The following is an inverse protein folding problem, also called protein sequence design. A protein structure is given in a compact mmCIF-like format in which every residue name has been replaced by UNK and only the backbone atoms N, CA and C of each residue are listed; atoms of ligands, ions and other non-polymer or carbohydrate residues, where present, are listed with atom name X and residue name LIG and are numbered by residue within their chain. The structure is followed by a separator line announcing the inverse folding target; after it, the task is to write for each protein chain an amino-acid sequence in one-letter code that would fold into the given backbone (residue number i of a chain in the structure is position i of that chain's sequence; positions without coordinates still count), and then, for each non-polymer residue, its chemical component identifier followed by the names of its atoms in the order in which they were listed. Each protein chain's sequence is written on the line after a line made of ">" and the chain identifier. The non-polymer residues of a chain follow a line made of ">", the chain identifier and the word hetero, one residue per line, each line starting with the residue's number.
data_IF_043823711835
#
_entry.id   IF_043823711835
#
_cell.length_a   1.000
_cell.length_b   1.000
_cell.length_c   1.000
_cell.angle_alpha   90.00
_cell.angle_beta   90.00
_cell.angle_gamma   90.00
#
_symmetry.space_group_name_H-M   'P 1'
#
loop_
_entity.id
_entity.type
_entity.pdbx_description
1 polymer ?
#
# COMPACT_ATOMS: atom_id res chain seq x y z
N UNK A 1 -5.87 -9.16 7.09
CA UNK A 1 -4.57 -9.04 6.65
C UNK A 1 -4.17 -8.09 7.53
N UNK A 2 -2.97 -8.43 8.38
CA UNK A 2 -2.47 -7.22 9.20
C UNK A 2 -1.87 -5.97 8.73
N UNK A 3 -1.99 -5.09 8.80
CA UNK A 3 -1.17 -3.93 8.01
C UNK A 3 -0.45 -3.45 9.62
N UNK A 4 0.73 -2.63 9.12
CA UNK A 4 0.98 -1.69 9.58
C UNK A 4 0.71 -0.17 10.01
N UNK A 5 0.28 0.47 11.11
CA UNK A 5 -0.57 1.98 10.75
C UNK A 5 0.25 2.89 11.95
N UNK A 6 0.82 3.40 11.84
CA UNK A 6 1.23 4.69 12.75
C UNK A 6 0.32 5.42 13.28
N UNK A 7 0.79 5.31 14.65
CA UNK A 7 -0.17 6.61 15.26
C UNK A 7 1.14 7.52 15.86
N UNK A 8 0.64 8.88 15.10
CA UNK A 8 1.34 10.70 15.61
C UNK A 8 -0.04 11.29 16.33
N UNK A 9 0.15 10.93 18.00
CA UNK A 9 -0.41 11.73 18.61
C UNK A 9 0.16 11.40 20.27
N UNK A 10 -0.17 12.84 20.83
CA UNK A 10 0.99 13.57 22.36
C UNK A 10 0.13 13.04 23.23
N UNK A 11 -1.31 12.92 23.04
CA UNK A 11 -2.03 12.43 24.46
C UNK A 11 -1.93 11.13 24.42
N UNK A 12 -1.01 10.54 25.37
CA UNK A 12 -0.64 9.33 25.78
C UNK A 12 -2.11 8.74 26.07
N UNK A 13 -2.80 8.91 26.68
CA UNK A 13 -4.63 8.11 27.21
C UNK A 13 -4.61 8.00 25.86
N UNK A 14 -5.05 8.92 24.56
CA UNK A 14 -5.72 8.41 23.81
C UNK A 14 -4.77 7.48 22.34
N UNK A 15 -3.31 7.74 22.46
CA UNK A 15 -2.58 7.08 21.82
C UNK A 15 -3.21 5.25 22.03
N UNK A 16 -2.54 5.25 23.87
CA UNK A 16 -2.98 3.65 24.04
C UNK A 16 -4.62 3.49 23.89
N UNK A 17 -5.13 4.26 24.01
CA UNK A 17 -6.69 3.40 23.18
C UNK A 17 -6.72 3.14 22.07
N UNK A 18 -6.31 3.96 20.89
CA UNK A 18 -6.15 3.57 19.53
C UNK A 18 -5.30 2.48 19.20
N UNK A 19 -3.83 2.21 19.41
CA UNK A 19 -3.24 1.18 19.93
C UNK A 19 -3.38 -0.44 20.58
N UNK A 20 -4.81 -0.03 21.86
CA UNK A 20 -5.17 -1.14 22.24
C UNK A 20 -6.20 -1.89 21.10
N UNK A 21 -7.11 -0.79 20.35
CA UNK A 21 -8.05 -1.39 19.69
C UNK A 21 -7.45 -2.26 18.67
N UNK A 22 -6.44 -1.45 17.66
CA UNK A 22 -5.65 -2.03 16.02
C UNK A 22 -5.02 -2.99 16.43
N UNK A 23 -4.68 -3.20 17.49
CA UNK A 23 -3.92 -4.38 17.86
C UNK A 23 -5.00 -6.06 17.77
N UNK A 24 -5.92 -5.28 19.11
CA UNK A 24 -6.80 -6.83 18.63
C UNK A 24 -7.94 -7.18 17.62
N UNK A 25 -8.16 -5.94 16.57
CA UNK A 25 -7.94 -5.66 14.74
C UNK A 25 -7.08 -6.34 14.35
N UNK A 26 -6.14 -7.40 14.80
CA UNK A 26 -5.06 -7.84 14.35
C UNK A 26 -3.87 -7.11 13.44
N UNK A 27 -3.77 -5.67 13.65
CA UNK A 27 -3.04 -4.98 13.14
C UNK A 27 -1.72 -4.60 14.08
N UNK A 28 -0.64 -4.18 13.36
CA UNK A 28 0.58 -3.61 13.66
C UNK A 28 0.40 -2.22 13.73
N UNK A 29 1.22 -1.78 15.19
CA UNK A 29 1.04 -0.56 15.51
C UNK A 29 2.71 -0.02 16.14
N UNK A 30 2.59 1.34 15.48
CA UNK A 30 3.56 2.65 15.61
C UNK A 30 3.39 3.21 16.47
N UNK A 31 3.96 3.55 17.53
CA UNK A 31 3.52 5.01 18.02
C UNK A 31 4.45 6.05 18.38
N UNK A 32 4.21 7.29 18.19
CA UNK A 32 5.16 8.67 18.04
C UNK A 32 4.17 10.02 19.23
N UNK A 33 5.17 10.35 19.37
CA UNK A 33 4.41 11.35 20.46
C UNK A 33 4.08 12.81 19.71
N UNK A 34 5.47 12.86 18.52
CA UNK A 34 5.70 13.67 17.93
C UNK A 34 5.82 14.02 16.11
N UNK A 35 6.02 14.63 15.54
CA UNK A 35 6.21 14.57 14.18
C UNK A 35 7.70 14.24 14.02
N UNK A 36 8.16 14.72 14.56
CA UNK A 36 9.58 14.32 14.81
C UNK A 36 9.97 12.94 15.17
N UNK A 37 9.49 12.79 16.06
CA UNK A 37 9.62 10.67 16.48
C UNK A 37 9.04 10.29 14.89
N UNK A 38 7.99 10.36 14.21
CA UNK A 38 6.90 10.05 13.43
C UNK A 38 7.91 9.84 12.45
N UNK A 39 8.55 10.82 12.11
CA UNK A 39 9.28 10.77 10.72
C UNK A 39 11.13 10.38 11.16
N UNK A 40 11.19 9.57 11.75
CA UNK A 40 12.37 9.08 11.97
C UNK A 40 11.83 7.37 11.97
N UNK A 41 10.87 7.12 12.65
CA UNK A 41 10.00 5.93 12.41
C UNK A 41 9.81 5.25 10.69
N UNK A 42 9.09 6.63 10.25
CA UNK A 42 8.80 6.45 8.61
C UNK A 42 9.92 6.27 8.12
N UNK A 43 11.10 6.78 7.88
CA UNK A 43 12.34 6.36 7.42
C UNK A 43 13.02 4.95 7.62
N UNK A 44 12.61 4.44 9.10
CA UNK A 44 13.01 3.27 9.18
C UNK A 44 12.15 1.94 8.54
N UNK A 45 10.88 2.51 8.88
CA UNK A 45 9.67 1.26 8.49
C UNK A 45 7.97 2.37 7.91
N UNK A 46 7.92 1.87 6.54
CA UNK A 46 7.07 2.75 5.70
C UNK A 46 5.66 2.27 5.94
N UNK A 47 4.85 2.89 7.08
CA UNK A 47 3.86 2.28 7.40
C UNK A 47 2.54 2.37 5.91
N UNK A 48 1.54 1.13 6.66
CA UNK A 48 0.14 1.49 5.20
C UNK A 48 -0.77 2.21 5.48
N UNK A 49 -0.50 3.09 6.67
CA UNK A 49 -1.23 4.19 7.13
C UNK A 49 -0.93 4.47 8.29
N UNK A 50 -1.23 6.45 8.08
CA UNK A 50 -0.69 7.02 9.65
C UNK A 50 -2.18 7.74 9.63
N UNK A 51 -2.42 7.84 11.51
CA UNK A 51 -3.35 8.48 11.88
C UNK A 51 -2.49 9.69 12.97
N UNK A 52 -2.82 10.06 12.12
CA UNK A 52 -2.39 12.07 12.60
C UNK A 52 -3.33 12.42 13.33
N UNK A 53 -2.62 13.11 14.77
CA UNK A 53 -3.06 14.44 15.50
C UNK A 53 -3.30 15.84 14.53
N UNK A 54 -3.88 16.82 14.86
CA UNK A 54 -3.80 17.76 14.17
C UNK A 54 -3.07 18.59 15.01
N UNK A 55 -2.82 18.76 16.58
CA UNK A 55 -1.96 19.16 17.09
C UNK A 55 -0.68 18.76 17.85
N UNK A 56 0.32 18.38 17.33
CA UNK A 56 1.15 17.76 17.60
C UNK A 56 2.23 19.58 18.71
N UNK A 57 3.12 18.36 19.55
CA UNK A 57 3.99 19.75 20.37
C UNK A 57 5.14 20.24 18.95
N UNK A 58 5.59 19.56 18.39
CA UNK A 58 6.63 20.56 17.44
C UNK A 58 6.40 20.89 16.59
N UNK A 59 5.16 20.17 15.52
CA UNK A 59 4.61 21.07 14.25
C UNK A 59 3.16 20.31 14.16
N UNK A 60 2.29 21.42 13.02
CA UNK A 60 0.96 20.78 13.23
C UNK A 60 0.70 19.76 12.36
N UNK A 61 -0.12 18.80 12.75
CA UNK A 61 -0.49 17.62 11.95
C UNK A 61 -0.02 18.21 10.19
N UNK A 62 -0.98 19.12 9.78
CA UNK A 62 -1.18 19.50 8.27
C UNK A 62 0.26 19.82 7.87
N UNK A 63 1.41 20.19 8.34
CA UNK A 63 2.44 20.55 7.91
C UNK A 63 3.10 19.21 7.89
N UNK A 64 3.11 18.39 8.83
CA UNK A 64 3.58 16.98 8.89
C UNK A 64 3.18 16.09 8.05
N UNK A 65 1.81 16.28 7.34
CA UNK A 65 1.24 15.82 6.42
C UNK A 65 2.01 16.19 4.80
N UNK A 66 1.56 17.65 4.87
CA UNK A 66 1.99 17.88 3.51
C UNK A 66 3.61 17.37 3.42
N UNK A 67 4.96 17.58 4.30
CA UNK A 67 5.60 16.87 4.65
C UNK A 67 5.63 15.88 3.62
N UNK A 68 5.04 14.82 4.26
CA UNK A 68 4.61 13.08 4.06
C UNK A 68 4.35 13.27 1.95
N UNK A 69 3.46 13.97 1.61
CA UNK A 69 2.63 14.41 0.17
C UNK A 69 4.31 14.41 -0.06
N UNK A 70 5.35 15.56 0.47
CA UNK A 70 6.18 15.99 -1.00
C UNK A 70 7.75 14.89 -1.41
N UNK A 71 7.48 14.02 -0.53
CA UNK A 71 8.60 12.83 -0.32
C UNK A 71 7.80 11.19 -1.10
N UNK A 72 8.56 11.33 -1.99
CA UNK A 72 8.30 10.24 -3.17
C UNK A 72 8.09 8.86 -2.49
N UNK A 73 8.67 8.66 -1.39
CA UNK A 73 8.53 7.12 -0.73
C UNK A 73 7.30 7.28 -0.05
N UNK A 74 6.85 8.87 0.71
CA UNK A 74 5.80 9.02 1.53
C UNK A 74 4.53 9.05 1.12
N UNK A 75 4.63 10.03 -0.24
CA UNK A 75 3.29 10.46 -0.60
C UNK A 75 1.95 9.77 -0.97
N UNK A 76 2.36 8.50 -1.00
CA UNK A 76 1.22 7.25 -1.33
C UNK A 76 0.71 6.79 0.09
N UNK A 77 1.30 7.21 0.93
CA UNK A 77 0.75 6.83 2.50
C UNK A 77 -0.44 7.29 2.59
N UNK A 78 -1.62 6.69 3.12
CA UNK A 78 -2.75 7.51 3.29
C UNK A 78 -2.89 7.85 4.69
N UNK A 79 -3.59 8.82 4.98
CA UNK A 79 -3.22 9.53 5.85
C UNK A 79 -5.11 9.92 6.43
N UNK A 80 -5.43 9.27 7.71
CA UNK A 80 -6.33 9.73 8.73
C UNK A 80 -5.86 10.95 9.59
N UNK A 81 -6.54 11.96 9.78
CA UNK A 81 -6.51 13.22 10.69
C UNK A 81 -7.54 12.98 11.86
N UNK A 82 -6.99 12.98 12.69
CA UNK A 82 -7.37 12.86 14.12
C UNK A 82 -8.10 14.23 14.83
N UNK A 83 -8.61 14.74 14.50
CA UNK A 83 -8.90 16.32 15.09
C UNK A 83 -10.05 16.48 16.37
N UNK A 84 -10.04 17.51 17.25
CA UNK A 84 -11.06 18.12 18.19
C UNK A 84 -11.58 19.08 17.16
N UNK A 85 -11.08 19.87 16.15
CA UNK A 85 -11.47 20.88 15.50
C UNK A 85 -13.15 20.22 14.39
N UNK A 86 -14.10 21.19 14.69
CA UNK A 86 -15.14 20.25 13.85
C UNK A 86 -15.79 21.55 13.13
N UNK A 87 -15.10 22.99 12.99
CA UNK A 87 -15.58 23.13 11.55
C UNK A 87 -15.19 22.78 10.50
N UNK A 88 -16.32 23.35 9.54
CA UNK A 88 -15.95 22.95 7.92
C UNK A 88 -14.79 23.99 6.98
N UNK A 89 -14.47 24.69 7.63
CA UNK A 89 -12.83 25.40 7.24
C UNK A 89 -11.98 24.64 7.84
N UNK A 90 -11.77 23.75 8.75
CA UNK A 90 -10.71 23.12 9.02
C UNK A 90 -10.58 21.69 8.70
N UNK A 91 -11.76 20.73 8.07
CA UNK A 91 -11.82 20.13 7.58
C UNK A 91 -10.99 20.00 6.09
N UNK A 92 -11.74 20.89 5.43
CA UNK A 92 -11.23 21.47 4.18
C UNK A 92 -9.90 21.45 4.07
N UNK A 93 -9.13 22.52 4.93
CA UNK A 93 -7.89 22.76 5.15
C UNK A 93 -6.88 21.02 5.59
N UNK A 94 -7.59 20.08 6.23
CA UNK A 94 -6.95 18.63 6.49
C UNK A 94 -7.21 18.29 5.20
N UNK A 95 -7.90 18.10 4.15
CA UNK A 95 -8.03 17.66 3.10
C UNK A 95 -7.09 18.16 1.88
N UNK A 96 -6.98 19.57 1.82
CA UNK A 96 -6.40 20.16 1.15
C UNK A 96 -4.78 20.13 1.41
N UNK A 97 -4.55 19.74 2.68
CA UNK A 97 -3.21 19.08 3.20
C UNK A 97 -2.65 17.73 2.31
N UNK A 98 -3.62 17.02 1.86
CA UNK A 98 -3.27 15.83 1.57
C UNK A 98 -3.80 14.37 2.33
N UNK A 99 -4.70 14.68 3.58
CA UNK A 99 -5.32 13.44 4.36
C UNK A 99 -6.40 12.95 3.21
N UNK A 100 -6.50 11.99 3.68
CA UNK A 100 -7.44 11.08 2.83
C UNK A 100 -8.59 10.85 3.17
N UNK A 101 -9.12 11.18 4.71
CA UNK A 101 -10.04 10.88 5.72
C UNK A 101 -9.83 11.73 7.28
N UNK A 102 -10.90 12.19 8.10
CA UNK A 102 -10.60 12.95 9.06
C UNK A 102 -11.62 11.59 9.99
N UNK A 103 -11.35 12.33 11.04
CA UNK A 103 -12.12 11.77 11.97
C UNK A 103 -12.17 12.57 13.50
N UNK A 104 -12.93 12.77 14.04
CA UNK A 104 -13.37 14.18 14.97
C UNK A 104 -13.60 13.28 16.49
N UNK A 105 -12.30 13.70 17.63
CA UNK A 105 -12.68 13.42 18.67
C UNK A 105 -13.80 13.79 19.33
N UNK A 106 -14.38 13.21 20.10
CA UNK A 106 -14.26 11.77 21.02
C UNK A 106 -14.78 10.82 19.66
N UNK A 107 -13.97 9.71 18.94
CA UNK A 107 -14.49 9.18 18.33
C UNK A 107 -14.74 7.49 19.25
N UNK A 108 -15.61 6.76 18.36
CA UNK A 108 -16.06 5.36 18.72
C UNK A 108 -14.87 4.48 18.24
N UNK A 109 -13.93 3.35 18.98
CA UNK A 109 -13.30 2.38 17.97
C UNK A 109 -13.80 1.60 16.95
N UNK A 110 -15.38 1.77 17.02
CA UNK A 110 -16.13 0.59 15.76
C UNK A 110 -15.81 2.08 14.36
N UNK A 111 -16.23 3.71 14.91
CA UNK A 111 -15.51 4.29 13.69
C UNK A 111 -14.37 4.33 12.96
N UNK A 112 -13.29 4.34 13.95
CA UNK A 112 -11.80 4.35 13.45
C UNK A 112 -11.84 2.98 12.82
N UNK A 113 -12.33 1.81 12.91
CA UNK A 113 -11.67 0.86 12.48
C UNK A 113 -12.60 1.25 11.10
N UNK A 114 -13.56 1.54 10.82
CA UNK A 114 -14.59 1.36 9.71
C UNK A 114 -13.77 2.62 8.63
N UNK A 115 -13.71 3.63 9.08
CA UNK A 115 -12.49 4.52 8.62
C UNK A 115 -11.53 3.82 8.03
N UNK A 116 -10.67 3.43 8.70
CA UNK A 116 -9.00 3.17 8.13
C UNK A 116 -9.87 1.70 7.38
N UNK A 117 -10.53 0.70 7.53
CA UNK A 117 -11.00 -0.32 6.68
C UNK A 117 -11.13 0.44 5.06
N UNK A 118 -12.09 1.41 5.19
CA UNK A 118 -12.34 2.17 3.85
C UNK A 118 -11.59 3.08 3.40
N UNK A 119 -10.39 3.96 4.23
CA UNK A 119 -9.33 4.63 3.28
C UNK A 119 -8.15 3.76 2.67
N UNK A 120 -7.84 2.21 3.47
CA UNK A 120 -7.12 1.29 2.84
C UNK A 120 -7.40 0.59 1.84
N UNK A 121 -9.23 0.52 1.53
CA UNK A 121 -9.41 -0.18 0.64
C UNK A 121 -9.56 1.06 -0.68
N UNK A 122 -9.59 2.23 -0.55
CA UNK A 122 -9.09 3.20 -1.62
C UNK A 122 -8.22 3.01 -2.15
N UNK A 123 -7.37 2.58 -0.94
CA UNK A 123 -5.84 2.98 -2.04
C UNK A 123 -4.58 1.97 -1.82
N UNK A 124 -5.26 0.89 -1.47
CA UNK A 124 -4.72 -0.20 -1.20
C UNK A 124 -5.74 -1.45 -2.03
N UNK A 125 -5.62 -1.48 -3.77
CA UNK A 125 -6.23 -2.13 -4.07
C UNK A 125 -5.77 -3.56 -4.47
N UNK A 126 -4.76 -3.88 -3.97
CA UNK A 126 -3.96 -5.19 -3.46
C UNK A 126 -4.28 -5.77 -2.11
N UNK A 127 -4.92 -5.02 -1.25
CA UNK A 127 -5.71 -5.61 -0.13
C UNK A 127 -7.31 -5.49 -0.10
N UNK A 128 -7.94 -5.60 -1.44
CA UNK A 128 -9.45 -5.70 -1.73
C UNK A 128 -8.68 -7.01 -2.19
N UNK A 129 -10.08 -7.62 -1.91
CA UNK A 129 -10.54 -9.65 -2.24
C UNK A 129 -11.16 -9.12 -3.33
N UNK A 130 -11.07 -8.27 -3.95
CA UNK A 130 -11.88 -8.39 -5.39
C UNK A 130 -10.84 -8.88 -6.58
N UNK A 131 -11.60 -10.09 -7.40
CA UNK A 131 -10.75 -10.62 -8.45
C UNK A 131 -10.19 -9.60 -9.14
N UNK A 132 -9.21 -9.63 -10.01
CA UNK A 132 -8.72 -8.93 -11.22
C UNK A 132 -8.42 -9.78 -12.34
N UNK A 133 -8.76 -9.20 -13.48
CA UNK A 133 -8.70 -9.89 -14.53
C UNK A 133 -7.97 -8.55 -15.69
N UNK A 134 -7.09 -9.19 -16.01
CA UNK A 134 -6.48 -8.33 -16.95
C UNK A 134 -5.05 -8.63 -17.64
N UNK A 135 -5.04 -8.54 -18.94
CA UNK A 135 -3.45 -8.89 -19.81
C UNK A 135 -3.99 -10.68 -20.03
N UNK A 136 -5.28 -11.29 -20.00
CA UNK A 136 -5.77 -12.63 -20.16
C UNK A 136 -5.27 -13.46 -18.63
N UNK A 137 -5.19 -12.93 -17.32
CA UNK A 137 -5.17 -12.88 -16.61
C UNK A 137 -5.71 -13.23 -15.02
N UNK A 138 -6.30 -14.07 -14.67
CA UNK A 138 -7.49 -14.20 -13.79
C UNK A 138 -6.68 -13.95 -11.95
N UNK A 139 -6.85 -13.16 -11.31
CA UNK A 139 -6.28 -13.62 -10.07
C UNK A 139 -7.20 -13.27 -8.64
N UNK A 140 -7.51 -14.20 -8.16
CA UNK A 140 -8.46 -14.49 -6.72
C UNK A 140 -7.40 -14.11 -5.74
N UNK A 141 -7.59 -13.38 -5.06
CA UNK A 141 -7.17 -12.97 -3.47
C UNK A 141 -7.87 -13.70 -2.86
N UNK A 142 -8.67 -13.80 -2.66
CA UNK A 142 -9.59 -14.98 -1.51
C UNK A 142 -8.91 -16.26 -1.26
N UNK A 143 -8.68 -17.07 -2.79
CA UNK A 143 -8.67 -18.36 -3.22
C UNK A 143 -6.89 -18.25 -2.99
N UNK A 144 -5.98 -17.47 -3.21
CA UNK A 144 -4.53 -17.33 -3.69
C UNK A 144 -4.51 -17.65 -4.45
N UNK A 145 -5.32 -17.98 -5.65
CA UNK A 145 -5.53 -18.71 -7.10
C UNK A 145 -5.18 -17.18 -8.42
N UNK A 146 -4.15 -17.81 -9.34
CA UNK A 146 -4.14 -17.49 -10.52
C UNK A 146 -4.32 -18.25 -11.67
N UNK A 147 -5.12 -17.41 -12.77
CA UNK A 147 -5.80 -18.47 -13.86
C UNK A 147 -5.50 -17.96 -15.19
N UNK A 148 -5.14 -18.40 -16.39
CA UNK A 148 -4.75 -17.83 -17.53
C UNK A 148 -5.59 -17.88 -18.47
N UNK A 149 -6.44 -17.39 -18.99
CA UNK A 149 -7.19 -17.68 -20.06
C UNK A 149 -6.68 -17.96 -21.69
N UNK A 150 -6.68 -19.45 -22.50
CA UNK A 150 -6.24 -19.96 -23.25
C UNK A 150 -6.37 -19.18 -24.68
N UNK A 151 -5.64 -18.75 -25.03
CA UNK A 151 -5.77 -17.85 -26.18
C UNK A 151 -6.87 -18.41 -27.84
N UNK A 152 -7.01 -19.56 -27.84
CA UNK A 152 -7.64 -20.39 -28.31
C UNK A 152 -9.16 -20.91 -27.81
N UNK A 153 -9.58 -21.01 -26.60
CA UNK A 153 -10.40 -20.64 -25.57
C UNK A 153 -11.04 -20.21 -24.79
N UNK A 154 -11.36 -19.00 -25.08
CA UNK A 154 -11.67 -18.07 -24.21
C UNK A 154 -12.43 -18.50 -22.59
N UNK A 155 -13.01 -19.36 -22.41
CA UNK A 155 -13.88 -19.87 -21.87
C UNK A 155 -13.13 -20.82 -20.59
N UNK A 156 -11.95 -21.33 -21.13
CA UNK A 156 -11.22 -22.77 -20.52
C UNK A 156 -10.13 -21.58 -19.77
N UNK A 157 -10.05 -21.66 -18.10
CA UNK A 157 -9.49 -21.33 -17.58
C UNK A 157 -8.15 -22.17 -17.25
N UNK A 158 -6.94 -22.12 -17.18
CA UNK A 158 -5.85 -22.65 -16.67
C UNK A 158 -5.20 -22.29 -15.39
N UNK A 159 -4.79 -23.27 -14.00
CA UNK A 159 -4.82 -22.69 -13.14
C UNK A 159 -3.06 -22.18 -12.94
N UNK A 160 -2.37 -21.58 -12.37
CA UNK A 160 -0.93 -21.08 -13.12
C UNK A 160 -0.45 -20.53 -11.37
N UNK A 161 0.62 -21.85 -10.58
CA UNK A 161 0.85 -22.27 -9.87
C UNK A 161 2.30 -21.22 -9.26
N UNK A 162 1.64 -19.76 -8.72
CA UNK A 162 2.38 -19.24 -7.75
C UNK A 162 3.28 -19.53 -6.92
N UNK A 163 4.10 -19.18 -6.02
CA UNK A 163 4.78 -18.88 -4.75
C UNK A 163 4.21 -17.74 -3.96
N UNK A 164 4.01 -17.86 -2.85
CA UNK A 164 3.15 -17.28 -1.67
C UNK A 164 3.88 -15.56 -2.60
N UNK A 165 5.07 -15.05 -2.60
CA UNK A 165 6.22 -13.93 -2.65
C UNK A 165 5.98 -13.67 -4.27
N UNK A 166 5.42 -14.63 -5.53
CA UNK A 166 5.20 -14.10 -6.44
C UNK A 166 4.10 -13.83 -6.51
N UNK A 167 2.74 -14.51 -5.76
CA UNK A 167 1.36 -14.13 -6.12
C UNK A 167 1.21 -12.96 -5.89
N UNK A 168 1.83 -12.20 -4.68
CA UNK A 168 2.20 -11.36 -4.09
C UNK A 168 2.17 -9.93 -4.32
N UNK A 169 3.37 -10.21 -5.36
CA UNK A 169 3.70 -9.61 -6.03
C UNK A 169 3.56 -8.71 -7.37
N UNK A 170 2.92 -10.41 -8.19
CA UNK A 170 1.96 -10.01 -9.10
C UNK A 170 0.79 -9.23 -8.87
N UNK A 171 0.19 -9.48 -7.85
CA UNK A 171 -1.14 -8.72 -7.32
C UNK A 171 -1.32 -7.68 -6.75
N UNK A 172 0.18 -7.20 -6.12
CA UNK A 172 0.44 -6.08 -6.23
C UNK A 172 0.73 -4.90 -7.15
N UNK A 173 1.32 -5.52 -8.19
CA UNK A 173 1.48 -5.28 -9.50
C UNK A 173 0.65 -4.94 -10.63
N UNK A 174 -0.29 -5.98 -10.37
CA UNK A 174 -1.89 -5.62 -10.95
C UNK A 174 -2.63 -4.69 -10.92
N UNK A 175 -2.75 -4.60 -9.51
CA UNK A 175 -3.58 -3.67 -8.60
C UNK A 175 -2.98 -1.83 -9.26
N UNK A 176 -1.56 -2.05 -9.38
CA UNK A 176 -1.43 -1.07 -9.78
C UNK A 176 -0.66 -0.76 -11.14
N UNK A 177 -1.79 -0.88 -12.23
CA UNK A 177 -1.63 -1.15 -13.86
C UNK A 177 -1.08 0.03 -13.91
N UNK A 178 0.03 -0.35 -14.92
CA UNK A 178 0.82 1.08 -15.66
C UNK A 178 2.13 1.93 -14.78
N UNK A 179 1.56 1.51 -13.69
CA UNK A 179 2.66 2.05 -12.56
C UNK A 179 3.62 1.96 -12.27
N UNK A 180 4.76 2.70 -12.06
CA UNK A 180 6.11 1.98 -12.02
C UNK A 180 6.60 2.63 -10.73
N UNK A 181 7.32 1.60 -10.46
CA UNK A 181 7.80 0.73 -8.80
C UNK A 181 9.24 0.61 -8.31
N UNK A 182 9.93 1.44 -7.93
CA UNK A 182 10.98 1.20 -7.54
C UNK A 182 11.37 -0.16 -6.67
N UNK A 183 12.39 -1.00 -6.96
CA UNK A 183 12.42 -1.88 -6.05
C UNK A 183 12.59 -2.05 -4.52
N UNK A 184 12.63 -0.70 -4.19
CA UNK A 184 12.66 -0.45 -2.90
C UNK A 184 11.09 -0.31 -2.14
N UNK A 185 10.54 0.42 -3.13
CA UNK A 185 8.97 0.35 -2.92
C UNK A 185 8.15 -1.27 -3.33
N UNK A 186 9.21 -1.98 -4.06
CA UNK A 186 8.79 -3.18 -3.88
C UNK A 186 8.41 -4.42 -2.79
N UNK A 187 10.22 -4.03 -2.26
CA UNK A 187 10.06 -4.35 -1.21
C UNK A 187 9.47 -4.79 -0.19
N UNK A 188 9.30 -2.74 0.00
CA UNK A 188 8.61 -2.37 1.24
C UNK A 188 7.17 -3.02 1.02
N UNK A 189 6.54 -3.07 -0.05
CA UNK A 189 4.81 -3.06 -0.28
C UNK A 189 4.81 -5.04 0.03
N UNK A 190 5.69 -5.69 -0.96
CA UNK A 190 5.34 -6.93 -1.10
C UNK A 190 5.73 -8.02 0.18
N UNK A 191 7.18 -7.53 0.48
CA UNK A 191 7.59 -8.41 1.82
C UNK A 191 7.08 -7.82 3.17
N UNK A 192 7.50 -6.34 3.27
CA UNK A 192 7.06 -5.98 4.49
C UNK A 192 8.13 -5.69 5.57
N UNK A 193 7.82 -4.55 6.77
CA UNK A 193 9.06 -4.04 6.78
C UNK A 193 10.18 -4.67 7.66
N UNK A 194 10.24 -5.67 7.81
CA UNK A 194 10.99 -6.90 8.72
C UNK A 194 12.21 -7.80 8.45
N UNK A 195 12.05 -7.29 7.20
CA UNK A 195 12.80 -8.45 6.39
C UNK A 195 14.07 -7.26 5.77
N UNK A 196 15.48 -7.53 6.50
CA UNK A 196 17.06 -7.35 5.84
C UNK A 196 16.96 -8.12 4.64
N UNK A 197 16.09 -7.68 3.56
CA UNK A 197 16.74 -8.18 2.56
C UNK A 197 17.16 -7.12 1.59
N UNK A 198 18.05 -7.08 0.56
CA UNK A 198 18.38 -6.68 -0.48
C UNK A 198 17.23 -5.88 -1.58
N UNK A 199 17.60 -5.11 -2.31
CA UNK A 199 17.13 -5.18 -3.18
C UNK A 199 17.36 -5.93 -4.30
N UNK A 200 17.94 -6.22 -4.73
CA UNK A 200 18.16 -6.85 -5.62
C UNK A 200 17.38 -8.53 -5.77
N UNK A 201 16.65 -8.95 -4.14
CA UNK A 201 16.01 -10.16 -4.00
C UNK A 201 14.69 -9.50 -4.95
N UNK A 202 14.15 -8.37 -4.95
CA UNK A 202 13.13 -8.12 -6.27
C UNK A 202 13.46 -8.44 -6.99
N UNK A 203 14.24 -8.68 -8.14
CA UNK A 203 14.87 -8.94 -9.37
C UNK A 203 14.76 -10.91 -9.10
N UNK A 204 15.17 -11.06 -8.23
CA UNK A 204 15.11 -12.50 -8.25
C UNK A 204 14.12 -13.24 -8.31
N UNK A 205 12.64 -12.08 -7.49
CA UNK A 205 11.42 -12.62 -7.82
C UNK A 205 10.68 -12.32 -8.88
N UNK A 206 11.18 -11.06 -9.75
CA UNK A 206 10.79 -11.10 -10.87
C UNK A 206 10.91 -11.66 -12.00
N UNK A 207 12.33 -12.13 -11.62
CA UNK A 207 12.68 -13.32 -12.90
C UNK A 207 11.97 -14.61 -12.66
N UNK A 208 11.86 -15.22 -11.58
CA UNK A 208 11.40 -16.35 -11.41
C UNK A 208 9.49 -16.17 -12.03
N UNK A 209 8.87 -15.12 -11.30
CA UNK A 209 7.56 -14.60 -11.87
C UNK A 209 7.60 -14.35 -13.39
N UNK A 210 8.52 -13.64 -14.02
CA UNK A 210 8.30 -13.94 -15.79
C UNK A 210 8.37 -15.39 -16.00
N UNK A 211 9.70 -15.99 -15.63
CA UNK A 211 9.88 -17.22 -16.07
C UNK A 211 8.33 -18.22 -16.08
N UNK A 212 7.62 -18.32 -15.10
CA UNK A 212 6.51 -18.82 -15.10
C UNK A 212 4.99 -18.28 -15.98
N UNK A 213 4.73 -16.93 -15.78
CA UNK A 213 4.38 -16.05 -16.83
C UNK A 213 4.75 -16.41 -18.36
N UNK A 214 5.87 -16.57 -18.29
CA UNK A 214 6.31 -17.54 -19.90
C UNK A 214 5.63 -19.16 -20.22
N UNK A 215 5.64 -19.90 -19.12
CA UNK A 215 5.01 -20.90 -19.64
C UNK A 215 3.92 -20.83 -20.04
N UNK A 216 2.89 -19.82 -20.46
CA UNK A 216 1.79 -19.25 -20.49
C UNK A 216 1.46 -18.16 -21.71
N UNK A 217 2.77 -17.42 -22.14
CA UNK A 217 3.15 -16.24 -23.52
C UNK A 217 2.79 -15.19 -22.39
N UNK A 218 2.51 -14.34 -21.19
CA UNK A 218 2.44 -13.79 -20.42
C UNK A 218 3.85 -12.88 -19.70
N UNK A 219 4.76 -13.71 -19.90
CA UNK A 219 6.07 -12.67 -19.57
C UNK A 219 6.01 -11.03 -19.88
N UNK A 220 5.58 -11.07 -20.57
CA UNK A 220 5.33 -9.44 -21.35
C UNK A 220 4.88 -8.39 -20.93
N UNK A 221 3.85 -8.64 -19.51
CA UNK A 221 3.12 -8.35 -18.63
C UNK A 221 3.52 -7.51 -17.44
N UNK A 222 4.81 -8.17 -17.26
CA UNK A 222 5.86 -7.70 -16.35
C UNK A 222 7.11 -6.78 -16.72
N UNK A 223 7.13 -5.81 -17.11
CA UNK A 223 8.11 -4.60 -17.70
C UNK A 223 8.93 -4.53 -16.72
N UNK A 224 10.23 -4.23 -17.23
CA UNK A 224 11.21 -3.18 -16.68
C UNK A 224 11.65 -2.41 -17.29
N UNK A 225 11.54 -0.92 -16.45
CA UNK A 225 11.87 0.67 -16.96
C UNK A 225 13.54 0.75 -16.24
N UNK A 226 14.32 1.08 -17.10
CA UNK A 226 15.38 1.06 -17.04
C UNK A 226 15.46 2.28 -15.69
N UNK A 227 16.72 2.11 -15.21
CA UNK A 227 17.29 2.88 -14.07
C UNK A 227 15.86 3.16 -12.70
N UNK A 228 14.71 2.62 -13.17
CA UNK A 228 13.58 2.52 -11.97
C UNK A 228 13.29 1.53 -11.64
N UNK A 229 12.52 0.74 -12.08
CA UNK A 229 12.21 -0.83 -11.27
C UNK A 229 11.42 -1.53 -12.24
N UNK A 230 9.87 -1.49 -11.93
CA UNK A 230 9.32 -2.63 -13.04
C UNK A 230 7.59 -2.41 -12.30
N UNK A 231 7.11 -2.66 -14.37
CA UNK A 231 5.38 -2.41 -13.74
C UNK A 231 4.90 -3.22 -14.80
N UNK A 232 3.18 -3.33 -14.07
CA UNK A 232 2.46 -4.33 -14.60
C UNK A 232 1.85 -3.22 -16.00
N UNK A 233 1.88 -3.62 -17.27
CA UNK A 233 1.14 -3.47 -18.96
C UNK A 233 0.63 -3.73 -19.44
N UNK A 234 -0.52 -3.89 -19.81
CA UNK A 234 -1.26 -4.77 -20.71
C UNK A 234 -1.09 -4.00 -22.38
N UNK A 235 0.29 -3.14 -22.59
CA UNK A 235 0.58 -2.80 -23.71
C UNK A 235 1.80 -3.40 -24.25
N UNK A 236 1.97 -3.66 -25.31
CA UNK A 236 2.65 -4.32 -25.54
C UNK A 236 4.04 -3.09 -25.96
N UNK A 237 5.00 -3.32 -25.44
CA UNK A 237 6.40 -2.29 -25.88
C UNK A 237 6.56 -2.64 -27.32
N UNK A 238 6.71 -1.79 -28.13
CA UNK A 238 6.96 -1.84 -29.85
C UNK A 238 8.55 -1.21 -29.67
N UNK A 239 9.26 -0.66 -28.59
CA UNK A 239 10.28 -0.07 -28.31
C UNK A 239 10.76 -0.93 -27.76
N UNK A 240 11.93 -2.10 -28.64
CA UNK A 240 12.69 -2.75 -28.29
C UNK A 240 13.52 -3.11 -29.64
N UNK A 241 13.74 -2.42 -30.78
CA UNK A 241 14.68 -2.59 -31.77
C UNK A 241 15.35 -1.26 -32.20
N UNK A 242 16.64 -0.83 -31.81
CA UNK A 242 17.67 -0.42 -31.98
C UNK A 242 18.61 -0.24 -31.43
#
# INVERSE_FOLDING_TARGET
>A
MAVTILIVEDELAIQELIALNLKRAGHMVLCADSAEQAKKMVNNVLPDLVLLDWMLPDMSGIEFARKLRREDRTKAIPIIMLTARIQESDKIAGLEAGADDYITKPFSPRELLARIKAVLRRRLPEMSDEVIEMGGLRLDPTTHRVHVYASNEPEKLSEIALGPTEFRLLHFLMAYKERVHTRSQLLDRVWGDHVFIEDRTVDVHIRRLRKILEAVDKENLVQTVRGTGYRFSVECNEESVE
#
